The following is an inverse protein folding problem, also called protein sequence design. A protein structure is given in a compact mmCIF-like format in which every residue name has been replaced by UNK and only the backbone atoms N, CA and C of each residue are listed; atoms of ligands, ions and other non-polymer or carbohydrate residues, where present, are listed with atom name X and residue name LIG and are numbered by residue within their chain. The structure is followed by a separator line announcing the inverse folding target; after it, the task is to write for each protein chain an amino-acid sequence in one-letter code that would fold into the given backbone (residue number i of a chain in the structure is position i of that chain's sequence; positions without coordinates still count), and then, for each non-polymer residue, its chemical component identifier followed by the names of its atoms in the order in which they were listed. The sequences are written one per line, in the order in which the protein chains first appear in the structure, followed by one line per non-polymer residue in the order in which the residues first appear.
data_IF_915935360344
#
_entry.id   IF_915935360344
#
_cell.length_a   1.000
_cell.length_b   1.000
_cell.length_c   1.000
_cell.angle_alpha   90.00
_cell.angle_beta   90.00
_cell.angle_gamma   90.00
#
_symmetry.space_group_name_H-M   'P 1'
#
loop_
_entity.id
_entity.type
_entity.pdbx_description
1 polymer ?
#
# COMPACT_ATOMS: atom_id res chain seq x y z
N UNK A 1 -21.12 79.16 34.19
CA UNK A 1 -19.90 79.49 33.52
C UNK A 1 -19.56 78.30 31.82
N UNK A 2 -19.60 79.14 30.38
CA UNK A 2 -19.41 78.40 29.07
C UNK A 2 -18.76 77.04 29.61
N UNK A 3 -17.65 77.18 30.21
CA UNK A 3 -16.38 76.56 30.58
C UNK A 3 -16.81 74.84 31.36
N UNK A 4 -18.27 75.18 32.06
CA UNK A 4 -18.89 74.31 33.06
C UNK A 4 -18.94 73.06 32.04
N UNK A 5 -19.77 73.76 31.47
CA UNK A 5 -20.91 72.78 30.16
C UNK A 5 -19.91 72.08 29.44
N UNK A 6 -18.98 72.62 29.05
CA UNK A 6 -17.75 72.19 28.12
C UNK A 6 -17.36 71.13 28.68
N UNK A 7 -16.88 71.15 29.78
CA UNK A 7 -16.34 69.79 31.04
C UNK A 7 -17.02 68.82 31.29
N UNK A 8 -18.41 69.40 31.37
CA UNK A 8 -19.37 68.29 31.66
C UNK A 8 -19.67 67.45 30.57
N UNK A 9 -19.75 68.10 29.57
CA UNK A 9 -20.17 67.24 28.17
C UNK A 9 -18.65 66.26 27.63
N UNK A 10 -17.55 67.02 27.40
CA UNK A 10 -16.65 65.71 27.46
C UNK A 10 -15.96 65.04 28.52
N UNK A 11 -16.43 65.08 29.67
CA UNK A 11 -16.63 63.83 30.65
C UNK A 11 -17.59 62.55 30.47
N UNK A 12 -18.89 63.26 30.26
CA UNK A 12 -19.85 62.66 29.57
C UNK A 12 -18.99 61.32 28.13
N UNK A 13 -18.79 62.18 27.39
CA UNK A 13 -17.95 61.40 26.29
C UNK A 13 -17.04 60.51 26.97
N UNK A 14 -16.08 61.07 27.70
CA UNK A 14 -15.06 60.06 28.40
C UNK A 14 -15.69 58.70 28.62
N UNK A 15 -16.73 59.04 29.62
CA UNK A 15 -17.52 58.15 30.48
C UNK A 15 -17.76 56.94 29.50
N UNK A 16 -18.79 57.19 28.36
CA UNK A 16 -19.28 56.74 27.02
C UNK A 16 -17.94 55.79 26.56
N UNK A 17 -16.82 56.30 26.19
CA UNK A 17 -15.93 55.44 25.97
C UNK A 17 -14.96 54.57 26.81
N UNK A 18 -15.18 54.93 27.98
CA UNK A 18 -14.74 53.82 28.67
C UNK A 18 -15.72 52.89 29.07
N UNK A 19 -17.03 53.06 29.16
CA UNK A 19 -18.05 51.69 29.18
C UNK A 19 -17.97 50.85 27.82
N UNK A 20 -17.29 51.51 26.51
CA UNK A 20 -17.54 50.84 25.30
C UNK A 20 -16.23 50.11 25.55
N UNK A 21 -15.02 50.65 26.17
CA UNK A 21 -13.77 49.64 26.18
C UNK A 21 -14.08 48.56 27.24
N UNK A 22 -14.98 49.18 28.05
CA UNK A 22 -14.53 47.98 29.17
C UNK A 22 -15.35 46.67 28.64
N UNK A 23 -16.56 46.87 27.89
CA UNK A 23 -17.71 45.77 27.32
C UNK A 23 -16.48 44.95 26.34
N UNK A 24 -15.50 45.63 25.34
CA UNK A 24 -14.85 45.55 24.13
C UNK A 24 -13.74 43.99 25.26
N UNK A 25 -13.18 44.65 26.45
CA UNK A 25 -12.53 44.02 26.97
C UNK A 25 -12.96 42.58 27.49
N UNK A 26 -14.05 42.68 28.22
CA UNK A 26 -14.84 41.24 28.65
C UNK A 26 -15.06 40.53 27.17
N UNK A 27 -15.14 40.81 26.27
CA UNK A 27 -15.64 40.24 25.08
C UNK A 27 -14.55 39.45 24.72
N UNK A 28 -13.51 39.98 24.23
CA UNK A 28 -11.94 39.90 24.03
C UNK A 28 -11.12 38.91 25.41
N UNK A 29 -11.68 38.87 26.56
CA UNK A 29 -11.58 37.70 27.94
C UNK A 29 -11.99 36.40 27.42
N UNK A 30 -13.72 36.67 26.97
CA UNK A 30 -14.08 35.28 27.14
C UNK A 30 -13.66 34.71 25.53
N UNK A 31 -13.24 35.51 24.34
CA UNK A 31 -12.72 34.86 23.55
C UNK A 31 -11.55 34.57 23.58
N UNK A 32 -10.19 34.62 24.48
CA UNK A 32 -9.16 34.40 25.10
C UNK A 32 -9.74 33.22 25.56
N UNK A 33 -9.99 32.88 26.39
CA UNK A 33 -10.48 31.81 27.01
C UNK A 33 -11.24 30.54 26.77
N UNK A 34 -12.15 31.13 25.92
CA UNK A 34 -12.73 29.61 24.83
C UNK A 34 -11.44 29.45 23.84
N UNK A 35 -10.91 29.96 23.26
CA UNK A 35 -9.78 29.73 22.33
C UNK A 35 -8.70 28.79 23.33
N UNK A 36 -8.40 29.29 24.00
CA UNK A 36 -7.55 28.36 25.67
C UNK A 36 -8.05 26.86 25.72
N UNK A 37 -8.98 27.57 26.20
CA UNK A 37 -9.81 25.26 25.95
C UNK A 37 -9.49 24.60 24.65
N UNK A 38 -10.25 25.51 23.69
CA UNK A 38 -9.77 24.75 22.11
C UNK A 38 -8.49 24.03 21.91
N UNK A 39 -7.64 24.84 22.42
CA UNK A 39 -6.17 24.95 21.65
C UNK A 39 -5.52 23.65 22.85
N UNK A 40 -6.12 23.27 24.22
CA UNK A 40 -5.60 22.30 25.30
C UNK A 40 -6.13 20.93 25.00
N UNK A 41 -7.57 21.07 24.34
CA UNK A 41 -8.51 19.89 24.14
C UNK A 41 -7.56 19.63 22.32
N UNK A 42 -7.62 20.27 21.57
CA UNK A 42 -6.37 20.04 20.27
C UNK A 42 -5.04 19.31 20.86
N UNK A 43 -4.26 20.17 21.42
CA UNK A 43 -3.09 19.53 21.79
C UNK A 43 -3.03 18.18 22.43
N UNK A 44 -4.06 17.68 23.12
CA UNK A 44 -4.32 16.28 23.79
C UNK A 44 -4.67 15.29 22.91
N UNK A 45 -5.79 15.75 22.17
CA UNK A 45 -5.51 14.83 20.81
C UNK A 45 -4.69 14.70 19.89
N UNK A 46 -4.23 15.61 19.35
CA UNK A 46 -2.31 15.11 18.86
C UNK A 46 -1.42 14.37 19.82
N UNK A 47 -1.84 14.17 21.43
CA UNK A 47 -0.72 13.69 21.99
C UNK A 47 -0.85 12.29 21.76
N UNK A 48 -2.50 11.99 21.77
CA UNK A 48 -3.22 10.65 21.64
C UNK A 48 -2.39 10.05 20.01
N UNK A 49 -2.57 10.82 18.87
CA UNK A 49 -2.55 10.10 17.84
C UNK A 49 -1.12 10.39 17.77
N UNK A 50 -0.10 11.10 18.11
CA UNK A 50 1.25 10.56 17.63
C UNK A 50 1.47 9.27 18.72
N UNK A 51 1.24 9.13 19.75
CA UNK A 51 1.54 8.12 20.71
C UNK A 51 1.04 6.67 20.01
N UNK A 52 -0.52 6.88 19.30
CA UNK A 52 -1.21 5.55 18.79
C UNK A 52 -0.37 5.32 17.29
N UNK A 53 0.37 6.43 16.51
CA UNK A 53 1.45 6.00 15.52
C UNK A 53 2.16 5.45 15.96
N UNK A 54 3.31 5.76 17.51
CA UNK A 54 4.38 5.44 17.40
C UNK A 54 4.28 4.21 18.03
N UNK A 55 3.51 3.36 18.82
CA UNK A 55 2.96 2.01 19.23
C UNK A 55 2.50 1.10 17.83
N UNK A 56 1.70 2.15 16.94
CA UNK A 56 1.71 1.02 15.35
C UNK A 56 3.23 1.33 14.60
N UNK A 57 3.73 1.85 14.85
CA UNK A 57 5.26 1.52 14.03
C UNK A 57 6.00 1.07 14.70
N UNK A 58 5.74 1.09 16.03
CA UNK A 58 6.47 -0.26 16.67
C UNK A 58 6.10 -1.81 16.26
N UNK A 59 4.68 -1.99 16.34
CA UNK A 59 4.39 -2.96 16.24
C UNK A 59 4.75 -3.68 14.79
N UNK A 60 4.31 -2.77 13.55
CA UNK A 60 4.86 -2.75 12.29
C UNK A 60 6.44 -3.34 12.29
N UNK A 61 7.02 -2.77 12.60
CA UNK A 61 8.49 -3.23 12.79
C UNK A 61 9.06 -4.76 13.85
N UNK A 62 8.13 -4.77 14.82
CA UNK A 62 8.19 -6.46 15.21
C UNK A 62 7.52 -7.53 14.25
N UNK A 63 6.35 -6.88 13.73
CA UNK A 63 6.00 -7.89 12.79
C UNK A 63 6.93 -8.07 11.53
N UNK A 64 7.50 -7.02 11.48
CA UNK A 64 8.59 -7.26 9.67
C UNK A 64 9.78 -8.06 10.52
N UNK A 65 10.32 -7.94 11.67
CA UNK A 65 11.49 -8.77 12.20
C UNK A 65 10.64 -10.36 12.56
N UNK A 66 9.55 -10.51 12.74
CA UNK A 66 8.99 -12.22 13.01
C UNK A 66 8.82 -13.06 11.45
N UNK A 67 8.15 -12.16 10.40
CA UNK A 67 8.12 -12.07 8.83
C UNK A 67 9.38 -12.87 8.64
N UNK A 68 10.47 -11.75 8.76
CA UNK A 68 11.73 -12.31 8.59
C UNK A 68 12.54 -13.39 8.85
N UNK A 69 12.66 -13.61 10.65
CA UNK A 69 12.83 -15.31 11.34
C UNK A 69 11.97 -16.39 10.36
N UNK A 70 10.68 -15.80 10.15
CA UNK A 70 9.75 -17.18 9.51
C UNK A 70 10.50 -17.36 8.08
N UNK A 71 10.48 -16.36 7.66
CA UNK A 71 11.44 -17.03 6.22
C UNK A 71 12.52 -16.99 6.08
N UNK A 72 13.16 -16.67 7.24
CA UNK A 72 14.71 -17.57 7.06
C UNK A 72 14.83 -18.81 7.96
N UNK A 73 13.78 -19.20 9.12
CA UNK A 73 13.52 -20.70 9.01
C UNK A 73 12.61 -21.72 7.92
N UNK A 74 11.77 -20.81 7.14
CA UNK A 74 11.40 -21.69 5.82
C UNK A 74 12.35 -22.00 4.84
N UNK A 75 13.63 -21.03 4.62
CA UNK A 75 15.10 -20.79 3.94
C UNK A 75 15.49 -22.40 4.68
N UNK A 76 15.72 -22.19 5.85
CA UNK A 76 17.04 -23.01 6.54
C UNK A 76 16.80 -24.47 6.65
N UNK A 77 15.14 -24.88 6.71
CA UNK A 77 14.41 -25.92 6.90
C UNK A 77 13.94 -26.58 5.44
N UNK A 78 14.82 -26.86 4.59
CA UNK A 78 14.06 -27.23 3.34
C UNK A 78 14.31 -29.06 3.45
N UNK A 79 13.07 -29.65 4.14
CA UNK A 79 12.45 -30.62 4.15
C UNK A 79 11.44 -30.79 3.33
N UNK A 80 11.71 -31.89 2.36
CA UNK A 80 10.67 -31.80 1.37
C UNK A 80 10.73 -31.22 -0.12
N UNK A 81 11.08 -30.90 -1.30
CA UNK A 81 11.29 -32.41 -2.22
C UNK A 81 12.60 -32.82 -2.47
N UNK A 82 12.64 -34.17 -2.69
CA UNK A 82 13.89 -35.08 -2.63
C UNK A 82 13.94 -35.73 -3.95
N UNK A 83 14.63 -35.10 -5.20
CA UNK A 83 14.80 -35.54 -6.54
C UNK A 83 15.13 -34.70 -7.14
N UNK A 84 16.32 -34.62 -7.70
CA UNK A 84 17.16 -33.87 -8.30
C UNK A 84 18.48 -32.77 -8.50
N UNK A 85 19.70 -33.60 -8.96
CA UNK A 85 20.85 -32.84 -8.56
C UNK A 85 20.84 -31.77 -9.00
N UNK A 86 21.55 -30.86 -7.74
CA UNK A 86 22.01 -29.94 -7.30
C UNK A 86 23.31 -29.32 -8.57
N UNK A 87 22.81 -28.59 -10.08
CA UNK A 87 23.71 -27.66 -10.56
C UNK A 87 22.92 -26.52 -10.03
N UNK A 88 23.75 -25.24 -9.90
CA UNK A 88 23.11 -23.88 -9.63
C UNK A 88 21.80 -24.16 -10.74
N UNK A 89 21.13 -23.67 -10.38
CA UNK A 89 19.52 -23.80 -11.80
C UNK A 89 19.38 -22.48 -11.79
N UNK A 90 19.52 -22.19 -12.86
CA UNK A 90 19.47 -20.60 -13.28
C UNK A 90 17.82 -21.09 -13.20
N UNK A 91 17.43 -19.64 -12.68
CA UNK A 91 15.62 -19.71 -12.79
C UNK A 91 15.29 -19.85 -14.04
N UNK A 92 13.93 -20.48 -14.50
CA UNK A 92 13.21 -20.79 -15.43
C UNK A 92 12.43 -19.65 -15.32
N UNK A 93 12.70 -18.75 -16.76
CA UNK A 93 11.98 -17.35 -17.42
C UNK A 93 10.48 -17.97 -17.75
N UNK A 94 10.49 -18.94 -18.49
CA UNK A 94 9.30 -20.05 -19.38
C UNK A 94 9.55 -21.15 -19.53
N UNK A 95 8.04 -21.78 -19.72
CA UNK A 95 8.23 -23.20 -19.96
C UNK A 95 9.22 -23.90 -21.04
N UNK A 96 10.00 -22.95 -22.09
CA UNK A 96 10.68 -23.46 -23.23
C UNK A 96 12.13 -23.44 -22.18
N UNK A 97 12.51 -22.87 -21.50
CA UNK A 97 13.73 -22.58 -20.10
C UNK A 97 13.66 -23.84 -19.56
N UNK A 98 12.41 -24.54 -18.86
CA UNK A 98 11.97 -25.72 -18.52
C UNK A 98 12.25 -26.76 -19.52
N UNK A 99 11.59 -26.77 -20.66
CA UNK A 99 11.86 -28.14 -21.74
C UNK A 99 13.00 -28.31 -22.17
N UNK A 100 13.89 -27.40 -22.02
CA UNK A 100 15.35 -27.14 -22.43
C UNK A 100 16.54 -27.45 -21.19
N UNK A 101 15.71 -27.59 -20.21
CA UNK A 101 16.19 -28.31 -19.28
C UNK A 101 15.97 -29.66 -18.95
N UNK A 102 15.21 -30.57 -19.84
CA UNK A 102 15.02 -31.91 -19.72
C UNK A 102 13.66 -32.62 -19.07
N UNK A 103 12.86 -31.61 -18.62
CA UNK A 103 11.90 -31.37 -17.99
C UNK A 103 10.58 -31.47 -19.10
N UNK A 104 10.10 -32.71 -19.23
CA UNK A 104 9.06 -32.91 -21.24
C UNK A 104 7.63 -33.66 -20.53
N UNK A 105 7.50 -32.74 -19.03
CA UNK A 105 6.28 -33.58 -18.67
C UNK A 105 4.99 -32.43 -18.65
N UNK A 106 4.08 -32.18 -18.99
CA UNK A 106 2.98 -31.11 -18.82
C UNK A 106 2.91 -31.01 -17.73
N UNK A 107 2.37 -29.55 -17.33
CA UNK A 107 1.85 -29.48 -15.66
C UNK A 107 2.38 -28.56 -15.35
N UNK A 108 2.21 -27.97 -14.00
CA UNK A 108 2.34 -26.99 -13.47
C UNK A 108 3.59 -26.44 -13.16
N UNK A 109 4.72 -25.54 -13.81
CA UNK A 109 5.93 -25.54 -13.05
C UNK A 109 6.26 -23.79 -12.66
N UNK A 110 7.14 -23.23 -12.07
CA UNK A 110 7.42 -22.17 -10.97
C UNK A 110 8.32 -21.22 -12.39
N UNK A 111 8.05 -20.52 -12.81
CA UNK A 111 8.72 -19.24 -13.71
C UNK A 111 9.13 -17.92 -12.46
N UNK A 112 10.40 -17.40 -12.91
CA UNK A 112 10.85 -16.45 -12.33
C UNK A 112 10.51 -15.73 -13.81
N UNK A 113 10.41 -14.48 -12.81
CA UNK A 113 9.94 -12.86 -14.57
C UNK A 113 10.65 -11.56 -13.88
N UNK A 114 12.27 -11.39 -14.50
CA UNK A 114 12.85 -10.82 -13.97
C UNK A 114 12.86 -9.25 -14.56
N UNK A 115 12.19 -9.26 -15.44
CA UNK A 115 12.16 -7.63 -15.87
C UNK A 115 10.97 -6.55 -15.97
N UNK A 116 10.96 -6.49 -14.61
CA UNK A 116 9.77 -4.62 -14.80
C UNK A 116 10.68 -4.18 -13.97
N UNK A 117 10.66 -3.12 -15.34
CA UNK A 117 11.63 -1.59 -15.18
C UNK A 117 10.98 -0.79 -13.82
N UNK A 118 11.75 -0.88 -12.82
CA UNK A 118 11.95 -0.40 -11.62
C UNK A 118 10.52 0.02 -10.88
N UNK A 119 9.95 -0.57 -9.87
CA UNK A 119 9.07 0.40 -9.22
C UNK A 119 9.23 0.28 -7.81
N UNK A 120 9.27 1.47 -7.49
CA UNK A 120 9.76 2.49 -6.05
C UNK A 120 9.41 1.80 -4.76
N UNK A 121 9.08 0.19 -4.39
CA UNK A 121 8.75 -0.21 -3.39
C UNK A 121 9.05 -2.17 -3.94
N UNK A 122 10.71 -2.52 -2.96
CA UNK A 122 10.51 -4.25 -2.89
C UNK A 122 9.90 -4.88 -2.94
N UNK A 123 8.62 -4.40 -2.07
CA UNK A 123 7.61 -5.78 -1.42
C UNK A 123 7.09 -6.50 -2.32
N UNK A 124 6.60 -5.46 -3.45
CA UNK A 124 5.78 -5.94 -4.67
C UNK A 124 6.45 -6.44 -5.42
N UNK A 125 7.88 -6.09 -5.82
CA UNK A 125 8.71 -7.13 -6.81
C UNK A 125 8.75 -8.57 -6.47
N UNK A 126 9.08 -9.06 -4.93
CA UNK A 126 9.52 -10.25 -5.07
C UNK A 126 8.03 -11.57 -5.36
N UNK A 127 6.84 -10.96 -4.93
CA UNK A 127 5.86 -11.77 -5.35
C UNK A 127 5.43 -11.65 -6.80
N UNK A 128 5.90 -10.39 -7.33
CA UNK A 128 5.43 -10.69 -8.94
C UNK A 128 6.30 -11.41 -9.67
N UNK A 129 7.49 -11.59 -9.63
CA UNK A 129 8.62 -11.78 -10.30
C UNK A 129 8.54 -13.95 -9.94
N UNK A 130 7.78 -14.24 -9.25
CA UNK A 130 7.68 -15.65 -8.92
C UNK A 130 6.49 -15.81 -9.64
N UNK A 131 5.89 -16.58 -10.37
CA UNK A 131 4.56 -17.06 -11.31
C UNK A 131 5.00 -18.60 -11.47
N UNK A 132 2.98 -19.02 -11.25
CA UNK A 132 2.78 -20.96 -11.20
C UNK A 132 2.21 -20.97 -12.85
N UNK A 133 2.75 -21.37 -13.59
CA UNK A 133 2.40 -21.52 -14.91
C UNK A 133 2.10 -22.74 -15.18
N UNK A 134 0.83 -23.17 -16.02
CA UNK A 134 0.95 -24.69 -16.78
C UNK A 134 1.71 -24.68 -18.13
N UNK A 135 2.89 -25.32 -18.37
CA UNK A 135 3.71 -25.91 -18.68
C UNK A 135 2.70 -27.20 -20.31
N UNK A 136 2.76 -27.27 -21.35
CA UNK A 136 2.56 -28.13 -22.20
C UNK A 136 3.37 -28.92 -22.77
N UNK A 137 4.49 -29.98 -22.73
CA UNK A 137 5.37 -30.53 -23.13
C UNK A 137 4.82 -31.85 -24.61
N UNK A 138 3.59 -31.78 -24.95
CA UNK A 138 3.46 -33.24 -25.49
C UNK A 138 2.80 -32.50 -26.98
N UNK A 139 2.44 -31.25 -26.60
CA UNK A 139 2.41 -30.58 -28.37
C UNK A 139 3.09 -29.83 -29.13
N UNK A 140 3.44 -29.94 -30.29
CA UNK A 140 4.35 -29.39 -31.23
C UNK A 140 5.95 -29.45 -30.91
N UNK A 141 6.23 -30.34 -30.10
CA UNK A 141 7.66 -30.04 -29.80
C UNK A 141 7.60 -29.10 -28.38
N UNK A 142 6.74 -29.14 -27.81
CA UNK A 142 6.76 -29.02 -25.89
C UNK A 142 7.16 -27.19 -26.04
N UNK A 143 7.37 -27.26 -24.35
CA UNK A 143 8.03 -25.38 -24.01
C UNK A 143 6.76 -24.80 -24.12
N UNK A 144 5.46 -25.36 -24.33
CA UNK A 144 4.70 -23.68 -24.17
C UNK A 144 4.01 -23.47 -23.11
N UNK A 145 3.72 -22.13 -22.65
CA UNK A 145 3.42 -21.53 -21.38
C UNK A 145 2.18 -21.14 -21.75
N UNK A 146 1.32 -21.87 -20.92
CA UNK A 146 0.24 -21.30 -21.02
C UNK A 146 -0.93 -20.42 -19.98
N UNK A 147 -1.05 -19.50 -21.10
CA UNK A 147 -1.60 -17.97 -20.55
C UNK A 147 -2.80 -17.89 -19.98
N UNK A 148 -3.84 -18.37 -20.60
CA UNK A 148 -5.26 -19.02 -20.68
C UNK A 148 -5.48 -20.16 -20.88
N UNK A 149 -6.84 -20.82 -20.70
CA UNK A 149 -7.15 -22.28 -20.90
C UNK A 149 -8.82 -22.00 -20.87
N UNK A 150 -9.33 -22.39 -21.85
CA UNK A 150 -11.01 -22.95 -21.65
C UNK A 150 -11.35 -24.26 -22.49
N UNK A 151 -12.18 -24.95 -22.12
CA UNK A 151 -12.18 -26.23 -21.95
C UNK A 151 -14.30 -26.67 -22.44
N UNK A 152 -14.90 -25.76 -21.52
CA UNK A 152 -16.44 -26.17 -21.29
C UNK A 152 -17.55 -24.88 -21.69
N UNK A 153 -16.65 -23.58 -21.27
CA UNK A 153 -17.71 -22.65 -21.01
C UNK A 153 -18.05 -22.15 -19.99
N UNK A 154 -17.57 -22.66 -18.77
CA UNK A 154 -18.76 -22.93 -17.21
C UNK A 154 -17.94 -21.65 -16.94
N UNK A 155 -16.93 -20.45 -17.20
CA UNK A 155 -16.57 -19.26 -16.77
C UNK A 155 -17.18 -18.52 -17.35
N UNK A 156 -17.78 -17.17 -16.69
CA UNK A 156 -17.83 -16.20 -17.47
C UNK A 156 -16.51 -15.32 -17.60
N UNK A 157 -16.40 -14.53 -19.00
CA UNK A 157 -15.35 -13.88 -18.86
C UNK A 157 -15.77 -12.33 -19.27
N UNK A 158 -17.64 -11.90 -19.53
CA UNK A 158 -18.10 -10.06 -19.07
C UNK A 158 -17.49 -9.84 -17.79
N UNK A 159 -16.37 -9.79 -17.38
CA UNK A 159 -16.43 -8.69 -16.28
C UNK A 159 -15.93 -7.41 -16.74
N UNK A 160 -15.86 -6.59 -15.35
CA UNK A 160 -15.85 -4.87 -15.75
C UNK A 160 -14.56 -4.41 -16.05
N UNK A 161 -14.50 -3.45 -17.00
CA UNK A 161 -13.85 -3.05 -17.88
C UNK A 161 -11.96 -3.06 -17.07
N UNK A 162 -12.08 -3.08 -15.75
CA UNK A 162 -11.00 -2.99 -15.25
C UNK A 162 -10.26 -4.38 -15.14
N UNK A 163 -10.83 -5.58 -15.43
CA UNK A 163 -10.76 -6.77 -15.08
C UNK A 163 -10.29 -7.24 -16.51
N UNK A 164 -10.33 -6.68 -17.73
CA UNK A 164 -10.36 -6.73 -19.50
C UNK A 164 -9.27 -6.84 -20.18
N UNK A 165 -8.06 -6.76 -19.59
CA UNK A 165 -6.92 -7.16 -20.36
C UNK A 165 -6.57 -8.19 -20.41
N UNK A 166 -7.89 -9.03 -21.33
CA UNK A 166 -7.39 -10.34 -22.07
C UNK A 166 -8.25 -10.84 -22.67
N UNK A 167 -9.03 -10.65 -23.72
CA UNK A 167 -9.89 -12.04 -24.03
C UNK A 167 -10.27 -12.14 -25.46
N UNK A 168 -9.66 -11.68 -26.91
CA UNK A 168 -9.70 -12.66 -28.18
C UNK A 168 -8.51 -13.14 -28.36
N UNK A 169 -9.13 -14.57 -29.13
CA UNK A 169 -8.45 -15.54 -30.14
C UNK A 169 -7.94 -16.14 -28.67
N UNK A 170 -7.70 -17.77 -29.27
CA UNK A 170 -6.84 -19.45 -29.25
C UNK A 170 -5.55 -19.21 -29.85
N UNK A 171 -5.12 -18.33 -28.76
CA UNK A 171 -2.99 -17.72 -28.57
C UNK A 171 -2.88 -19.17 -28.21
N UNK A 172 -2.17 -20.39 -28.39
CA UNK A 172 -1.52 -21.27 -28.12
C UNK A 172 -0.14 -19.64 -28.52
N UNK A 173 -0.01 -18.69 -28.17
CA UNK A 173 1.13 -17.92 -28.48
C UNK A 173 2.48 -18.07 -28.26
N UNK A 174 3.90 -18.56 -29.11
CA UNK A 174 4.80 -19.01 -28.68
C UNK A 174 5.46 -18.03 -27.73
N UNK A 175 6.40 -18.73 -26.49
CA UNK A 175 7.71 -18.41 -26.63
C UNK A 175 8.55 -20.00 -27.29
N UNK A 176 9.04 -19.58 -28.59
CA UNK A 176 10.24 -20.75 -28.79
C UNK A 176 11.54 -19.23 -29.01
#
# INVERSE_FOLDING_TARGET
SLLEHKILEMEGKHKEELDTLKEEKENLQGLVTRQTYIIQELEKQLNRATTNNSVLQKQQLELMDTVHNLVNLCTKEGVLLKGGKREEEKPFRDCADVYQAGFNKSGIYTIYINNMPEPKSIFYLTLFSICQVFCNMDVNGGGWTVIQHREDGSLDFQRDSVSVLSLEFFFHLKTK
#
